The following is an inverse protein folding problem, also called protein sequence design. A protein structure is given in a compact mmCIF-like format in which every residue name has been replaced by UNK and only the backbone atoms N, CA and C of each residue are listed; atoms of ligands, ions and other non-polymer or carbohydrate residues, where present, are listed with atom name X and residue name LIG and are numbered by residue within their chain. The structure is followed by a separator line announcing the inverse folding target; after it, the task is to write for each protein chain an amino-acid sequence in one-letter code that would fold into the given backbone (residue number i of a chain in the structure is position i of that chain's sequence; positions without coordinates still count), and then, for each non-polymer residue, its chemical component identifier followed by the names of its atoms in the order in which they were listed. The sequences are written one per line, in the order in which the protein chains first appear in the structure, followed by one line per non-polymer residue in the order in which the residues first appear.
data_IF_603562516895
#
_entry.id   IF_603562516895
#
_cell.length_a   1.000
_cell.length_b   1.000
_cell.length_c   1.000
_cell.angle_alpha   90.00
_cell.angle_beta   90.00
_cell.angle_gamma   90.00
#
_symmetry.space_group_name_H-M   'P 1'
#
loop_
_entity.id
_entity.type
_entity.pdbx_description
1 polymer ?
#
# COMPACT_ATOMS: atom_id res chain seq x y z
N UNK A 1 -58.75 -7.67 9.06
CA UNK A 1 -58.99 -8.34 7.79
C UNK A 1 -57.53 -8.61 7.46
N UNK A 2 -56.81 -9.68 6.60
CA UNK A 2 -55.62 -10.08 6.21
C UNK A 2 -56.02 -10.55 4.50
N UNK A 3 -55.49 -10.35 4.04
CA UNK A 3 -55.39 -10.94 2.16
C UNK A 3 -54.25 -11.64 1.91
N UNK A 4 -54.60 -12.83 1.78
CA UNK A 4 -53.09 -13.54 0.95
C UNK A 4 -53.26 -13.89 -0.14
N UNK A 5 -52.15 -13.41 -1.08
CA UNK A 5 -52.10 -13.24 -2.42
C UNK A 5 -50.66 -14.13 -2.96
N UNK A 6 -50.97 -15.06 -4.46
CA UNK A 6 -49.79 -15.58 -4.25
C UNK A 6 -50.13 -16.91 -5.39
N UNK A 7 -48.83 -17.56 -5.29
CA UNK A 7 -48.96 -18.76 -6.58
C UNK A 7 -48.37 -20.41 -5.27
N UNK A 8 -48.84 -20.60 -4.96
CA UNK A 8 -48.18 -22.39 -4.09
C UNK A 8 -48.40 -23.61 -5.28
N UNK A 9 -47.27 -24.50 -5.24
CA UNK A 9 -47.23 -25.70 -5.74
C UNK A 9 -48.59 -26.50 -5.00
N UNK A 10 -48.84 -26.81 -3.90
CA UNK A 10 -49.93 -27.89 -3.92
C UNK A 10 -51.22 -27.15 -2.44
N UNK A 11 -52.00 -27.65 -2.11
CA UNK A 11 -53.17 -26.91 -1.72
C UNK A 11 -52.84 -26.70 0.04
N UNK A 12 -52.31 -27.93 -0.01
CA UNK A 12 -51.65 -28.29 1.73
C UNK A 12 -51.08 -26.98 2.23
N UNK A 13 -50.65 -26.55 1.08
CA UNK A 13 -49.42 -25.15 1.80
C UNK A 13 -50.57 -23.36 1.73
N UNK A 14 -51.71 -23.28 0.56
CA UNK A 14 -52.32 -22.86 0.72
C UNK A 14 -52.94 -22.65 2.18
N UNK A 15 -53.87 -24.06 2.35
CA UNK A 15 -54.49 -24.10 3.73
C UNK A 15 -53.46 -23.68 5.03
N UNK A 16 -52.16 -23.80 5.02
CA UNK A 16 -51.29 -24.03 6.16
C UNK A 16 -51.03 -22.42 5.72
N UNK A 17 -51.22 -21.52 5.46
CA UNK A 17 -50.70 -19.88 4.91
C UNK A 17 -52.01 -19.31 5.48
N UNK A 18 -53.24 -20.09 5.99
CA UNK A 18 -54.41 -19.40 5.88
C UNK A 18 -54.42 -19.58 7.94
N UNK A 19 -54.14 -20.96 7.81
CA UNK A 19 -53.98 -21.02 9.44
C UNK A 19 -52.55 -20.20 10.03
N UNK A 20 -51.63 -20.08 9.47
CA UNK A 20 -50.76 -19.09 9.87
C UNK A 20 -51.44 -17.80 10.18
N UNK A 21 -51.87 -16.77 9.05
CA UNK A 21 -52.76 -15.64 9.19
C UNK A 21 -53.69 -15.61 10.41
N UNK A 22 -54.22 -16.56 10.47
CA UNK A 22 -55.10 -16.77 11.58
C UNK A 22 -54.71 -16.67 13.33
N UNK A 23 -53.21 -16.93 13.32
CA UNK A 23 -52.73 -17.03 14.54
C UNK A 23 -51.82 -15.84 14.77
N UNK A 24 -52.21 -14.94 13.61
CA UNK A 24 -51.70 -13.46 14.31
C UNK A 24 -52.75 -12.51 14.90
N UNK A 25 -52.21 -12.22 16.38
CA UNK A 25 -53.18 -11.25 17.64
C UNK A 25 -53.59 -10.01 16.49
N UNK A 26 -55.44 -10.02 16.54
CA UNK A 26 -56.19 -9.02 15.71
C UNK A 26 -56.33 -9.24 13.97
N UNK A 27 -56.13 -10.19 13.74
CA UNK A 27 -56.81 -11.07 12.78
C UNK A 27 -57.51 -11.56 12.45
N UNK A 28 -59.33 -11.33 12.91
CA UNK A 28 -60.46 -11.09 12.74
C UNK A 28 -60.67 -11.90 11.11
N UNK A 29 -60.44 -11.96 10.29
CA UNK A 29 -60.97 -12.10 8.67
C UNK A 29 -59.76 -12.52 8.22
N UNK A 30 -59.89 -13.54 7.11
CA UNK A 30 -58.67 -13.48 6.08
C UNK A 30 -59.44 -14.14 4.66
N UNK A 31 -59.06 -13.08 4.12
CA UNK A 31 -59.16 -12.88 2.35
C UNK A 31 -58.36 -14.30 1.79
N UNK A 32 -58.70 -14.96 0.77
CA UNK A 32 -57.21 -16.49 0.62
C UNK A 32 -57.85 -16.18 -0.63
N UNK A 33 -57.03 -15.66 -1.55
CA UNK A 33 -56.87 -15.71 -2.75
C UNK A 33 -55.86 -16.14 -3.79
N UNK A 34 -54.80 -16.89 -2.66
CA UNK A 34 -53.71 -17.94 -3.36
C UNK A 34 -54.59 -18.93 -4.49
N UNK A 35 -53.61 -18.74 -5.28
CA UNK A 35 -53.47 -19.33 -6.73
C UNK A 35 -52.93 -21.00 -6.38
N UNK A 36 -53.53 -22.21 -6.38
CA UNK A 36 -52.89 -23.38 -6.14
C UNK A 36 -52.58 -23.43 -7.78
N UNK A 37 -50.92 -23.98 -8.42
CA UNK A 37 -50.29 -24.27 -9.57
C UNK A 37 -49.59 -25.35 -9.27
N UNK A 38 -49.57 -26.32 -10.02
CA UNK A 38 -48.87 -28.09 -9.03
C UNK A 38 -47.64 -27.69 -10.28
N UNK A 39 -47.84 -26.83 -11.58
CA UNK A 39 -46.59 -27.07 -12.49
C UNK A 39 -46.22 -25.35 -12.55
N UNK A 40 -46.40 -24.93 -11.43
CA UNK A 40 -45.27 -23.72 -10.71
C UNK A 40 -43.83 -23.59 -10.89
N UNK A 41 -43.11 -23.30 -11.39
CA UNK A 41 -41.85 -23.17 -11.73
C UNK A 41 -41.38 -21.73 -11.27
N UNK A 42 -41.19 -21.77 -9.75
CA UNK A 42 -40.76 -20.02 -9.36
C UNK A 42 -39.76 -19.19 -10.27
N UNK A 43 -39.95 -18.63 -10.52
CA UNK A 43 -38.84 -17.94 -11.81
C UNK A 43 -37.57 -18.11 -10.85
N UNK A 44 -36.15 -18.34 -11.77
CA UNK A 44 -35.19 -18.77 -11.26
C UNK A 44 -34.97 -17.29 -10.16
N UNK A 45 -34.54 -17.87 -9.11
CA UNK A 45 -34.48 -16.58 -8.48
C UNK A 45 -33.34 -15.54 -9.32
N UNK A 46 -33.75 -14.36 -9.46
CA UNK A 46 -33.56 -13.38 -10.43
C UNK A 46 -32.00 -13.38 -9.37
N UNK A 47 -30.79 -13.06 -10.16
CA UNK A 47 -29.44 -13.02 -10.11
C UNK A 47 -29.45 -11.21 -9.93
N UNK A 48 -30.75 -10.48 -9.82
CA UNK A 48 -31.23 -8.97 -9.75
C UNK A 48 -30.81 -9.03 -8.08
N UNK A 49 -29.96 -8.16 -7.99
CA UNK A 49 -29.85 -8.04 -6.46
C UNK A 49 -31.10 -7.60 -5.49
N UNK A 50 -31.18 -8.35 -4.61
CA UNK A 50 -32.84 -7.58 -3.83
C UNK A 50 -32.61 -6.40 -3.03
N UNK A 51 -33.53 -5.73 -3.16
CA UNK A 51 -33.57 -4.52 -2.32
C UNK A 51 -32.60 -4.39 -0.58
N UNK A 52 -32.85 -5.02 -0.15
CA UNK A 52 -32.46 -5.66 1.44
C UNK A 52 -30.85 -5.72 1.16
N UNK A 53 -30.22 -6.35 0.13
CA UNK A 53 -28.66 -6.45 -0.23
C UNK A 53 -28.18 -5.23 -0.68
N UNK A 54 -28.85 -3.91 -1.77
CA UNK A 54 -28.62 -3.15 -1.83
C UNK A 54 -28.35 -1.99 -0.79
N UNK A 55 -29.04 -2.27 0.55
CA UNK A 55 -29.45 -1.93 1.54
C UNK A 55 -28.19 -1.75 2.83
N UNK A 56 -28.12 -3.09 2.85
CA UNK A 56 -26.62 -3.75 3.07
C UNK A 56 -25.23 -3.47 2.61
N UNK A 57 -25.62 -3.46 1.38
CA UNK A 57 -23.96 -2.72 0.95
C UNK A 57 -23.75 -1.70 0.74
N UNK A 58 -24.66 -0.66 0.71
CA UNK A 58 -24.50 0.95 1.38
C UNK A 58 -24.00 0.94 2.57
N UNK A 59 -24.70 0.63 3.65
CA UNK A 59 -24.57 0.73 4.89
C UNK A 59 -23.01 -0.10 5.36
N UNK A 60 -22.65 -1.15 4.60
CA UNK A 60 -21.04 -1.77 4.88
C UNK A 60 -20.45 -0.62 3.84
N UNK A 61 -20.47 -0.24 3.04
CA UNK A 61 -19.25 1.20 2.46
C UNK A 61 -19.64 2.40 3.43
N UNK A 62 -20.78 2.52 4.16
CA UNK A 62 -20.70 3.78 5.17
C UNK A 62 -19.79 3.69 6.28
N UNK A 63 -20.04 2.31 6.54
CA UNK A 63 -19.42 2.05 7.78
C UNK A 63 -17.37 2.07 7.69
N UNK A 64 -17.37 1.66 6.00
CA UNK A 64 -16.14 1.35 5.84
C UNK A 64 -15.28 2.40 5.79
N UNK A 65 -15.81 3.67 4.68
CA UNK A 65 -15.65 4.98 4.66
C UNK A 65 -15.07 6.28 5.92
N UNK A 66 -16.12 5.23 6.80
CA UNK A 66 -16.28 6.48 8.17
C UNK A 66 -14.69 5.56 9.02
N UNK A 67 -14.72 4.62 9.05
CA UNK A 67 -13.39 3.79 10.19
C UNK A 67 -12.47 4.52 8.57
N UNK A 68 -12.29 4.32 7.72
CA UNK A 68 -10.84 4.82 6.77
C UNK A 68 -10.52 6.57 7.12
N UNK A 69 -12.02 7.72 7.18
CA UNK A 69 -11.26 8.73 7.19
C UNK A 69 -11.35 8.85 9.01
N UNK A 70 -11.77 8.08 9.74
CA UNK A 70 -10.96 8.39 11.42
C UNK A 70 -10.16 7.70 11.64
N UNK A 71 -9.33 7.16 10.45
CA UNK A 71 -8.11 6.44 10.47
C UNK A 71 -7.16 7.46 11.25
N UNK A 72 -5.91 6.83 11.57
CA UNK A 72 -4.27 8.00 11.51
C UNK A 72 -3.87 8.47 10.22
N UNK A 73 -4.63 6.99 8.79
CA UNK A 73 -3.97 7.25 7.86
C UNK A 73 -4.46 7.77 6.72
N UNK A 74 -6.24 8.74 7.41
CA UNK A 74 -6.83 9.41 6.31
C UNK A 74 -6.10 10.79 6.01
N UNK A 75 -5.57 11.34 6.36
CA UNK A 75 -4.65 12.50 5.62
C UNK A 75 -3.61 11.90 4.20
N UNK A 76 -3.20 11.04 4.17
CA UNK A 76 -2.58 10.29 2.97
C UNK A 76 -3.14 9.20 2.00
N UNK A 77 -4.33 9.01 2.40
CA UNK A 77 -5.57 7.69 1.50
C UNK A 77 -6.64 8.90 1.14
N UNK A 78 -6.39 8.68 -0.24
CA UNK A 78 -7.50 8.94 -0.91
C UNK A 78 -8.19 7.25 -1.61
N UNK A 79 -9.01 7.15 -0.93
CA UNK A 79 -9.81 5.98 -1.44
C UNK A 79 -11.58 5.70 -1.66
N UNK A 80 -11.48 5.07 -2.80
CA UNK A 80 -12.95 5.02 -2.95
C UNK A 80 -13.21 3.67 -3.03
N UNK A 81 -14.51 3.54 -2.13
CA UNK A 81 -14.94 2.02 -1.59
C UNK A 81 -16.05 1.64 -2.06
N UNK A 82 -16.15 0.62 -2.91
CA UNK A 82 -16.89 -0.05 -3.32
C UNK A 82 -17.72 -1.36 -2.83
N UNK A 83 -18.86 -1.72 -2.48
CA UNK A 83 -19.51 -2.83 -1.71
C UNK A 83 -20.84 -3.64 -3.03
N UNK A 84 -20.31 -4.72 -3.54
CA UNK A 84 -21.21 -5.45 -3.80
C UNK A 84 -21.54 -6.85 -3.60
N UNK A 85 -22.49 -7.56 -2.86
CA UNK A 85 -22.71 -8.32 -2.24
C UNK A 85 -21.88 -8.67 -1.17
N UNK A 86 -21.75 -8.30 -0.19
CA UNK A 86 -20.98 -8.56 1.01
C UNK A 86 -18.72 -8.33 0.12
N UNK A 87 -19.07 -8.32 -1.56
CA UNK A 87 -17.76 -8.09 -1.45
C UNK A 87 -16.68 -7.06 -1.67
N UNK A 88 -15.92 -6.22 -1.18
CA UNK A 88 -15.74 -4.51 -1.48
C UNK A 88 -14.50 -4.93 -1.95
N UNK A 89 -14.41 -3.42 -2.99
CA UNK A 89 -13.58 -3.64 -3.69
C UNK A 89 -12.71 -1.97 -2.97
N UNK A 90 -11.27 -1.87 -2.81
CA UNK A 90 -11.34 -0.27 -1.92
C UNK A 90 -9.77 -0.15 -3.52
N UNK A 91 -10.24 1.25 -3.91
CA UNK A 91 -9.52 1.75 -4.94
C UNK A 91 -8.85 3.40 -4.67
N UNK A 92 -7.83 3.45 -4.96
CA UNK A 92 -7.09 4.74 -4.94
C UNK A 92 -5.77 5.06 -4.50
N UNK A 93 -5.28 6.22 -4.12
CA UNK A 93 -3.71 5.90 -3.53
C UNK A 93 -3.43 6.17 -1.70
N UNK A 94 -2.90 5.78 -1.85
CA UNK A 94 -1.68 5.79 0.23
C UNK A 94 -0.23 6.44 -0.58
N UNK A 95 -0.06 7.01 0.33
CA UNK A 95 1.34 7.48 0.53
C UNK A 95 2.57 6.58 1.25
N UNK A 96 2.16 5.61 1.72
CA UNK A 96 2.63 4.27 2.37
C UNK A 96 1.77 2.99 2.28
N UNK A 97 3.43 1.39 2.23
CA UNK A 97 2.57 0.43 2.52
C UNK A 97 1.74 0.63 3.91
N UNK A 98 2.54 0.92 4.78
CA UNK A 98 1.21 0.67 5.70
C UNK A 98 0.21 1.14 6.16
N UNK A 99 -0.08 1.98 5.31
CA UNK A 99 -1.32 3.33 5.31
C UNK A 99 -2.29 1.67 4.02
N UNK A 100 -2.00 1.23 2.96
CA UNK A 100 -2.49 0.57 2.29
C UNK A 100 -2.90 -0.86 3.06
N UNK A 101 -1.92 -1.18 3.65
CA UNK A 101 -2.10 -2.81 4.75
C UNK A 101 -3.46 -2.09 5.72
N UNK A 102 -3.65 -0.57 6.30
CA UNK A 102 -4.62 -0.73 7.59
C UNK A 102 -5.62 -0.29 6.75
N UNK A 103 -5.36 0.29 5.65
CA UNK A 103 -6.76 0.50 4.60
C UNK A 103 -7.86 -0.99 5.01
N UNK A 104 -7.09 -2.07 4.08
CA UNK A 104 -7.23 -3.57 3.58
C UNK A 104 -8.09 -3.86 5.04
N UNK A 105 -7.03 -4.09 6.53
CA UNK A 105 -7.46 -4.56 7.72
C UNK A 105 -9.15 -4.01 8.24
N UNK A 106 -9.18 -2.22 7.84
CA UNK A 106 -9.70 -1.72 8.56
C UNK A 106 -11.12 -2.62 7.96
N UNK A 107 -11.34 -2.68 6.61
CA UNK A 107 -12.04 -3.39 5.76
C UNK A 107 -12.93 -4.64 6.11
N UNK A 108 -11.71 -5.55 6.02
CA UNK A 108 -12.15 -6.92 6.48
C UNK A 108 -12.65 -6.74 7.64
N UNK A 109 -12.19 -5.93 8.63
CA UNK A 109 -13.27 -5.56 10.37
C UNK A 109 -14.35 -4.95 10.07
N UNK A 110 -14.98 -5.07 9.47
CA UNK A 110 -16.12 -4.61 9.14
C UNK A 110 -17.67 -5.52 9.26
N UNK A 111 -18.34 -5.53 9.50
CA UNK A 111 -19.73 -6.59 9.57
C UNK A 111 -20.33 -6.58 8.68
N UNK A 112 -20.78 -7.85 7.95
CA UNK A 112 -21.32 -7.61 6.42
C UNK A 112 -20.35 -7.93 5.58
N UNK A 113 -18.74 -7.78 5.73
CA UNK A 113 -17.53 -8.01 4.91
C UNK A 113 -17.50 -9.38 4.84
N UNK A 114 -17.31 -10.09 3.40
CA UNK A 114 -17.07 -11.79 2.95
C UNK A 114 -15.49 -11.48 2.39
N UNK A 115 -15.70 -10.65 1.71
CA UNK A 115 -13.94 -10.53 0.77
C UNK A 115 -13.50 -8.95 0.63
N UNK A 116 -12.35 -8.61 0.41
CA UNK A 116 -11.66 -7.10 0.01
C UNK A 116 -11.13 -7.42 -1.41
N UNK A 117 -11.06 -6.50 -2.02
CA UNK A 117 -9.75 -6.84 -2.93
C UNK A 117 -9.33 -5.45 -2.94
N UNK A 118 -8.35 -5.55 -2.69
CA UNK A 118 -7.35 -4.01 -2.13
C UNK A 118 -6.66 -3.86 -3.64
N UNK A 119 -7.09 -2.43 -4.53
CA UNK A 119 -6.48 -2.37 -5.45
C UNK A 119 -5.97 -0.84 -5.22
N UNK A 120 -5.67 0.05 -4.06
CA UNK A 120 -4.86 1.21 -3.48
C UNK A 120 -3.51 0.65 -4.28
N UNK A 121 -2.97 2.01 -4.72
CA UNK A 121 -1.76 1.50 -5.20
C UNK A 121 -0.72 2.80 -4.05
N UNK A 122 0.62 2.42 -4.27
CA UNK A 122 1.16 2.88 -3.09
C UNK A 122 2.09 4.13 -3.89
N UNK A 123 1.47 5.63 -3.79
CA UNK A 123 2.69 6.47 -4.52
C UNK A 123 3.78 7.15 -3.77
N UNK A 124 4.87 7.23 -3.85
CA UNK A 124 5.66 7.63 -2.99
C UNK A 124 5.53 9.35 -2.74
N UNK A 125 5.03 9.91 -1.88
CA UNK A 125 4.69 11.59 -1.72
C UNK A 125 5.81 12.25 -2.63
N UNK A 126 5.26 12.98 -3.52
CA UNK A 126 6.21 13.68 -4.44
C UNK A 126 7.16 14.73 -3.42
N UNK A 127 8.30 14.67 -3.24
CA UNK A 127 9.64 15.77 -1.95
C UNK A 127 8.67 16.86 -2.66
N UNK A 128 8.31 17.55 -1.40
CA UNK A 128 7.57 18.78 -1.28
C UNK A 128 8.48 19.57 -1.31
N UNK A 129 8.57 21.12 -1.58
CA UNK A 129 9.75 21.97 -2.12
C UNK A 129 10.65 22.36 -0.69
N UNK A 130 10.20 21.72 0.85
CA UNK A 130 11.06 22.24 1.89
C UNK A 130 11.88 20.45 2.14
N UNK A 131 11.16 19.51 1.42
CA UNK A 131 12.37 18.67 1.28
C UNK A 131 13.17 18.46 0.33
N UNK A 132 13.18 19.26 -0.89
CA UNK A 132 13.79 19.66 -1.80
C UNK A 132 14.66 20.50 -1.49
N UNK A 133 14.49 21.58 -0.99
CA UNK A 133 15.37 22.26 -0.46
C UNK A 133 16.39 22.03 0.70
N UNK A 134 15.92 21.01 1.82
CA UNK A 134 16.46 20.19 2.90
C UNK A 134 17.53 19.46 2.19
N UNK A 135 17.20 18.40 1.34
CA UNK A 135 17.95 17.91 0.39
C UNK A 135 19.06 18.51 -0.23
N UNK A 136 18.82 19.63 -1.27
CA UNK A 136 20.21 20.50 -1.65
C UNK A 136 20.36 21.24 -0.96
N UNK A 137 20.46 21.08 0.24
CA UNK A 137 21.41 21.68 0.99
C UNK A 137 22.25 20.92 2.15
N UNK A 138 21.67 19.73 2.14
CA UNK A 138 22.62 18.41 2.69
C UNK A 138 23.78 17.85 1.52
N UNK A 139 23.11 18.06 0.38
CA UNK A 139 24.04 17.79 -0.81
C UNK A 139 25.07 18.90 -0.70
N UNK A 140 25.29 19.67 -0.81
CA UNK A 140 25.94 21.38 -0.36
C UNK A 140 26.84 20.72 0.48
N UNK A 141 26.22 20.71 1.41
CA UNK A 141 27.32 19.90 2.82
C UNK A 141 28.14 19.24 2.98
N UNK A 142 27.27 18.08 2.07
CA UNK A 142 27.97 16.98 1.91
C UNK A 142 29.54 17.32 0.19
N UNK A 143 29.01 18.00 -0.52
CA UNK A 143 29.87 18.15 -1.42
C UNK A 143 31.18 18.87 -0.92
N UNK A 144 30.97 20.21 -0.04
CA UNK A 144 31.93 20.64 0.74
C UNK A 144 32.92 19.83 1.89
N UNK A 145 32.84 18.87 2.15
CA UNK A 145 32.56 17.46 3.32
C UNK A 145 34.01 16.96 2.38
N UNK A 146 32.91 16.55 1.30
CA UNK A 146 33.79 15.60 0.18
C UNK A 146 35.18 16.38 -0.44
N UNK A 147 35.26 17.71 -0.65
CA UNK A 147 36.23 18.35 -1.31
C UNK A 147 37.58 18.38 -0.44
N UNK A 148 36.96 18.40 0.93
CA UNK A 148 37.65 18.45 2.10
C UNK A 148 38.39 17.09 2.48
N UNK A 149 37.85 16.35 2.27
CA UNK A 149 37.99 14.67 2.35
C UNK A 149 39.33 14.70 1.21
N UNK A 150 38.82 15.07 0.42
CA UNK A 150 39.94 14.44 -1.37
C UNK A 150 41.17 15.25 -1.09
N UNK A 151 40.67 16.88 -0.42
CA UNK A 151 42.25 17.05 -0.31
C UNK A 151 42.98 16.61 0.80
N UNK A 152 42.24 15.91 1.94
CA UNK A 152 43.70 15.49 3.05
C UNK A 152 43.99 14.36 2.13
N UNK A 153 43.27 13.08 1.53
CA UNK A 153 44.05 12.19 0.84
C UNK A 153 44.95 12.44 -0.21
N UNK A 154 44.57 13.45 -0.98
CA UNK A 154 45.82 13.53 -1.62
C UNK A 154 47.12 14.08 -0.88
N UNK A 155 46.66 14.98 0.06
CA UNK A 155 47.78 14.98 0.88
C UNK A 155 48.53 14.23 1.67
N UNK A 156 47.89 13.05 2.00
CA UNK A 156 48.33 12.22 2.44
C UNK A 156 49.52 11.04 1.37
N UNK A 157 48.57 10.86 0.66
CA UNK A 157 49.39 10.37 -0.73
C UNK A 157 50.86 11.61 -1.44
N UNK A 158 50.85 12.77 -1.22
CA UNK A 158 51.95 13.17 -1.15
C UNK A 158 52.49 13.11 -0.56
N UNK A 159 53.00 12.84 1.10
CA UNK A 159 53.72 13.16 1.89
C UNK A 159 54.25 11.39 2.16
N UNK A 160 53.41 10.43 1.81
CA UNK A 160 54.26 9.05 1.82
C UNK A 160 55.05 8.82 0.51
N UNK A 161 55.70 8.39 0.60
CA UNK A 161 57.37 8.21 0.21
C UNK A 161 57.54 7.25 -0.63
N UNK A 162 55.88 6.13 -0.60
CA UNK A 162 55.95 4.51 -0.59
C UNK A 162 54.77 4.89 -1.85
N UNK A 163 54.25 6.23 -2.24
CA UNK A 163 52.58 5.94 -3.27
C UNK A 163 53.10 7.41 -4.29
N UNK A 164 52.87 7.07 -5.07
CA UNK A 164 53.60 8.00 -6.44
C UNK A 164 51.91 8.44 -6.50
N UNK A 165 51.56 9.35 -5.86
CA UNK A 165 50.59 10.50 -5.93
C UNK A 165 50.54 10.79 -7.40
N UNK A 166 51.23 11.30 -8.17
CA UNK A 166 51.22 11.41 -9.50
C UNK A 166 50.42 10.77 -10.46
N UNK A 167 50.58 9.12 -10.12
CA UNK A 167 49.75 8.16 -10.69
C UNK A 167 48.29 8.02 -10.57
N UNK A 168 47.77 8.39 -9.45
CA UNK A 168 46.56 8.01 -8.57
C UNK A 168 46.17 9.41 -8.60
N UNK A 169 44.59 8.84 -9.34
CA UNK A 169 43.62 10.49 -9.13
C UNK A 169 42.85 10.10 -7.80
N UNK A 170 42.29 11.35 -7.00
CA UNK A 170 41.26 10.71 -5.96
C UNK A 170 40.09 11.83 -6.07
N UNK A 171 38.82 11.19 -6.26
CA UNK A 171 37.59 11.77 -6.25
C UNK A 171 36.58 11.35 -4.97
N UNK A 172 36.01 11.95 -4.26
CA UNK A 172 35.54 11.81 -3.71
C UNK A 172 33.86 12.36 -3.56
N UNK A 173 32.79 11.07 -3.06
CA UNK A 173 31.40 11.32 -3.56
C UNK A 173 30.27 10.86 -2.21
N UNK A 174 29.69 11.54 -1.45
CA UNK A 174 28.98 10.84 -0.19
C UNK A 174 29.85 10.58 1.08
N UNK A 175 31.44 10.37 0.73
CA UNK A 175 32.89 9.98 1.92
C UNK A 175 32.72 9.14 1.25
N UNK A 176 32.32 8.31 -0.06
CA UNK A 176 33.11 7.26 -0.71
C UNK A 176 34.59 7.85 -1.37
N UNK A 177 35.85 7.32 -1.49
CA UNK A 177 36.86 7.88 -1.99
C UNK A 177 36.98 6.78 -3.21
N UNK A 178 37.56 7.27 -4.69
CA UNK A 178 37.39 6.56 -5.44
C UNK A 178 38.73 6.80 -5.98
N UNK A 179 39.81 5.56 -6.10
CA UNK A 179 41.14 5.57 -6.19
C UNK A 179 41.01 4.76 -8.04
N UNK A 180 41.68 6.00 -8.61
CA UNK A 180 41.70 5.68 -10.31
C UNK A 180 43.48 5.45 -10.65
N UNK A 181 43.93 4.86 -11.43
CA UNK A 181 45.13 5.35 -12.13
C UNK A 181 46.13 3.85 -11.59
N UNK A 182 47.29 4.19 -12.04
CA UNK A 182 48.27 2.95 -12.44
C UNK A 182 49.30 3.04 -11.51
N UNK A 183 49.69 1.73 -10.19
CA UNK A 183 50.72 1.65 -9.52
C UNK A 183 51.39 0.86 -10.11
N UNK A 184 52.67 1.11 -9.33
CA UNK A 184 53.85 0.01 -9.95
C UNK A 184 53.93 -1.10 -9.34
N UNK A 185 53.53 -1.25 -8.31
CA UNK A 185 53.27 -2.65 -7.58
C UNK A 185 52.00 -2.83 -6.80
N UNK A 186 51.80 -4.17 -6.66
CA UNK A 186 50.42 -4.17 -5.64
C UNK A 186 50.66 -3.95 -4.31
N UNK A 187 51.78 -4.04 -3.74
CA UNK A 187 52.01 -3.46 -2.29
C UNK A 187 51.76 -1.79 -2.13
N UNK A 188 52.16 -1.03 -3.47
CA UNK A 188 51.84 0.41 -3.85
C UNK A 188 50.35 0.57 -3.81
N UNK A 189 49.71 -0.08 -4.18
CA UNK A 189 48.18 -0.33 -4.24
C UNK A 189 47.53 -0.44 -2.81
N UNK A 190 48.02 -1.75 -2.44
CA UNK A 190 47.44 -2.15 -1.32
C UNK A 190 47.77 -0.21 0.00
N UNK A 191 48.64 -0.19 -0.09
CA UNK A 191 49.09 1.20 1.19
C UNK A 191 48.20 2.22 0.56
N UNK A 192 48.20 2.93 -0.75
CA UNK A 192 47.28 3.58 -1.43
C UNK A 192 45.70 4.01 -0.44
N UNK A 193 45.19 2.40 -0.80
CA UNK A 193 44.01 1.90 -0.35
C UNK A 193 44.28 2.15 1.46
N UNK A 194 44.82 1.59 2.18
CA UNK A 194 44.89 1.62 3.61
C UNK A 194 45.54 3.06 4.21
N UNK A 195 45.99 3.96 3.36
CA UNK A 195 46.55 5.73 3.41
C UNK A 195 44.82 6.35 3.57
N UNK A 196 44.10 5.84 2.23
CA UNK A 196 43.22 6.83 1.95
C UNK A 196 42.16 6.09 3.13
N UNK A 197 41.83 5.00 3.29
CA UNK A 197 40.91 4.40 4.37
C UNK A 197 41.28 5.25 6.03
N UNK A 198 42.00 5.54 6.44
CA UNK A 198 42.47 6.01 7.38
C UNK A 198 42.33 7.48 7.61
N UNK A 199 41.93 8.45 6.42
CA UNK A 199 41.66 9.65 6.31
C UNK A 199 40.14 9.80 6.73
N UNK A 200 40.37 11.00 8.50
CA UNK A 200 39.03 10.88 8.62
C UNK A 200 37.85 11.56 8.18
N UNK A 201 36.70 11.06 7.84
CA UNK A 201 35.61 11.61 7.03
C UNK A 201 35.40 10.23 6.08
N UNK A 202 36.37 9.52 5.52
CA UNK A 202 36.48 8.16 4.70
C UNK A 202 35.40 7.18 5.26
N UNK A 203 34.24 7.12 4.54
CA UNK A 203 33.14 5.60 4.80
C UNK A 203 34.00 4.76 4.41
N UNK A 204 34.39 4.75 2.75
CA UNK A 204 35.35 3.77 1.91
C UNK A 204 35.56 4.05 0.97
N UNK A 205 36.43 3.11 0.39
CA UNK A 205 37.67 3.30 -0.70
C UNK A 205 36.86 2.12 -1.81
N UNK A 206 37.04 2.88 -3.06
CA UNK A 206 36.44 2.25 -3.91
C UNK A 206 37.76 1.91 -5.10
N UNK A 207 38.74 1.00 -5.22
CA UNK A 207 40.39 1.27 -5.81
C UNK A 207 40.08 -0.11 -6.75
N UNK A 208 38.84 -0.51 -7.43
CA UNK A 208 38.22 -1.23 -8.45
C UNK A 208 38.94 -0.21 -9.98
N UNK A 209 38.70 0.47 -10.06
CA UNK A 209 40.04 1.61 -11.01
C UNK A 209 41.44 1.92 -11.00
N UNK A 210 41.88 1.19 -9.93
CA UNK A 210 43.17 1.15 -9.19
C UNK A 210 44.27 -0.11 -9.62
N UNK A 211 44.87 -0.13 -10.56
CA UNK A 211 45.28 -1.55 -11.42
C UNK A 211 46.94 -1.17 -11.23
N UNK A 212 47.35 -2.13 -11.13
CA UNK A 212 49.46 -2.36 -10.79
C UNK A 212 49.71 -2.84 -12.40
N UNK A 213 50.64 -3.05 -12.57
CA UNK A 213 52.03 -3.35 -13.47
C UNK A 213 52.32 -5.02 -13.03
#
# INVERSE_FOLDING_TARGET
KATLTGIVDDGVTKDLATQIAFGVDGIKDVDNQIVVNADFVPPAQSTARSYGEAIDDASITSAIKAKLLWSKYASGLTTSVETKAGAVTLKGTATSKPAKEAAQNLAINTRGVLSVNNQIHVEAPKPSLGDQAKTAMSDAGTAISDAWITTKVNSTFLYSSNVHSNNISVATKAGVVTLTGKTQTGAERALAIELAQNVQGVKRVDAKALTHN
#
